data_IF_888841362972
#
_entry.id   IF_888841362972
#
_cell.length_a   1.000
_cell.length_b   1.000
_cell.length_c   1.000
_cell.angle_alpha   90.00
_cell.angle_beta   90.00
_cell.angle_gamma   90.00
#
_symmetry.space_group_name_H-M   'P 1'
#
loop_
_entity.id
_entity.type
_entity.pdbx_description
1 polymer ?
#
# COMPACT_ATOMS: atom_id res chain seq x y z
N UNK A 1 13.42 3.39 8.03
CA UNK A 1 11.66 2.60 8.20
C UNK A 1 11.44 1.39 9.12
N UNK A 2 10.81 1.66 10.47
CA UNK A 2 10.54 0.52 11.49
C UNK A 2 9.09 0.53 11.36
N UNK A 3 9.08 -0.71 11.26
CA UNK A 3 7.60 -1.59 11.62
C UNK A 3 7.47 -2.48 12.60
N UNK A 4 5.92 -2.83 12.73
CA UNK A 4 5.40 -3.63 13.58
C UNK A 4 4.37 -3.75 13.07
N UNK A 5 3.59 -5.54 13.35
CA UNK A 5 2.48 -6.05 13.12
C UNK A 5 1.21 -5.60 14.30
N UNK A 6 0.59 -4.99 14.26
CA UNK A 6 -0.38 -4.58 15.70
C UNK A 6 -1.48 -5.77 15.18
N UNK A 7 -2.02 -6.96 15.76
CA UNK A 7 -2.94 -7.97 15.81
C UNK A 7 -4.22 -8.27 17.29
N UNK A 8 -5.15 -7.46 17.06
CA UNK A 8 -6.18 -7.32 17.88
C UNK A 8 -7.31 -6.43 17.39
N UNK A 9 -8.72 -6.74 16.93
CA UNK A 9 -8.69 -8.41 16.20
C UNK A 9 -8.43 -8.65 15.50
N UNK A 10 -7.97 -7.77 14.63
CA UNK A 10 -7.53 -7.67 12.83
C UNK A 10 -6.05 -6.70 12.73
N UNK A 11 -5.42 -7.11 11.77
CA UNK A 11 -3.73 -6.75 11.68
C UNK A 11 -3.68 -5.58 11.24
N UNK A 12 -2.97 -4.72 11.60
CA UNK A 12 -2.69 -3.27 11.10
C UNK A 12 -0.61 -3.20 11.30
N UNK A 13 -0.27 -2.72 10.08
CA UNK A 13 0.98 -2.63 9.95
C UNK A 13 1.20 -1.00 10.15
N UNK A 14 1.73 -0.71 11.23
CA UNK A 14 1.93 0.36 12.21
C UNK A 14 3.70 0.81 11.94
N UNK A 15 3.46 1.74 11.25
CA UNK A 15 5.46 2.15 10.57
C UNK A 15 5.72 3.54 10.81
N UNK A 16 7.08 3.64 11.55
CA UNK A 16 7.23 4.63 11.83
C UNK A 16 8.57 5.36 10.50
N UNK A 17 8.57 6.25 9.93
CA UNK A 17 8.79 7.21 9.17
C UNK A 17 9.58 7.91 9.21
N UNK A 18 11.48 8.23 8.70
CA UNK A 18 11.45 9.56 8.89
C UNK A 18 11.13 10.48 7.86
N UNK A 19 11.84 11.73 7.82
CA UNK A 19 11.99 12.41 6.76
C UNK A 19 12.41 12.08 5.60
N UNK A 20 12.03 12.13 4.75
CA UNK A 20 12.21 11.83 2.61
C UNK A 20 12.05 10.13 2.80
N UNK A 21 11.51 9.22 3.87
CA UNK A 21 11.04 8.14 3.55
C UNK A 21 9.71 7.90 2.58
N UNK A 22 9.77 6.66 2.11
CA UNK A 22 8.49 7.16 1.03
C UNK A 22 7.87 5.16 1.16
N UNK A 23 6.69 5.49 1.32
CA UNK A 23 6.15 3.45 1.10
C UNK A 23 4.72 3.80 -0.06
N UNK A 24 4.69 2.69 -0.64
CA UNK A 24 3.62 2.96 -1.42
C UNK A 24 2.54 1.58 -0.92
N UNK A 25 1.46 2.20 -0.78
CA UNK A 25 0.21 1.11 -0.63
C UNK A 25 -1.08 1.61 -1.40
N UNK A 26 -1.77 0.30 -1.48
CA UNK A 26 -2.91 0.10 -2.12
C UNK A 26 -3.75 1.22 -1.58
N UNK A 27 -4.72 2.09 -2.87
CA UNK A 27 -5.92 3.03 -2.71
C UNK A 27 -6.83 2.56 -1.51
N UNK A 28 -6.72 3.00 -0.56
CA UNK A 28 -7.68 2.41 0.52
C UNK A 28 -7.05 1.55 1.40
N UNK A 29 -5.78 1.63 2.03
CA UNK A 29 -5.39 0.82 2.62
C UNK A 29 -4.78 1.42 4.24
N UNK A 30 -4.90 2.79 4.09
CA UNK A 30 -4.65 3.65 4.79
C UNK A 30 -5.96 3.93 6.19
N UNK A 31 -5.32 3.36 7.51
CA UNK A 31 -6.52 3.22 8.57
C UNK A 31 -6.15 5.01 9.72
N UNK A 32 -4.76 5.35 9.82
CA UNK A 32 -4.37 6.30 10.61
C UNK A 32 -3.23 6.91 9.78
N UNK A 33 -2.87 7.93 10.19
CA UNK A 33 -1.18 8.94 9.77
C UNK A 33 -1.36 9.99 10.67
N UNK A 34 -0.29 10.24 11.34
CA UNK A 34 0.52 11.33 12.37
C UNK A 34 1.70 11.93 11.76
N UNK A 35 1.56 13.57 11.72
CA UNK A 35 3.00 13.83 11.47
C UNK A 35 2.70 14.61 9.87
N UNK A 36 3.81 15.12 9.47
CA UNK A 36 3.70 15.82 8.00
C UNK A 36 3.77 14.56 6.85
N UNK A 37 2.90 13.73 6.27
CA UNK A 37 2.81 13.00 5.40
C UNK A 37 2.02 13.14 3.97
N UNK A 38 2.73 13.68 2.97
CA UNK A 38 2.18 13.99 1.54
C UNK A 38 1.95 12.82 0.95
N UNK A 39 0.71 12.90 0.35
CA UNK A 39 -0.21 11.43 -0.86
C UNK A 39 0.10 11.70 -1.84
N UNK A 40 0.48 10.88 -2.24
CA UNK A 40 0.90 11.03 -4.28
C UNK A 40 -0.16 10.09 -4.81
N UNK A 41 -0.98 9.91 -5.01
CA UNK A 41 -1.78 8.75 -5.99
C UNK A 41 -1.88 8.69 -7.32
N UNK A 42 -1.47 7.57 -7.57
CA UNK A 42 -1.09 7.56 -9.68
C UNK A 42 -1.54 5.97 -9.79
N UNK A 43 -1.71 5.76 -10.83
CA UNK A 43 -1.97 4.66 -11.28
C UNK A 43 -0.44 3.98 -11.21
N UNK A 44 -0.87 2.55 -11.09
CA UNK A 44 0.35 1.55 -11.01
C UNK A 44 0.98 1.15 -12.81
N UNK A 45 2.29 1.47 -12.89
CA UNK A 45 3.10 1.43 -14.14
C UNK A 45 2.34 0.86 -15.36
N UNK A 46 2.04 1.26 -16.40
CA UNK A 46 1.25 0.78 -17.57
C UNK A 46 0.58 1.95 -17.73
N UNK A 47 1.32 3.12 -18.90
CA UNK A 47 0.06 4.20 -19.75
C UNK A 47 -0.74 4.23 -19.83
N UNK A 48 -1.47 5.45 -20.19
CA UNK A 48 -2.67 6.36 -19.72
C UNK A 48 -3.43 5.70 -21.28
N UNK A 49 -2.83 4.84 -22.39
CA UNK A 49 -3.17 4.99 -23.68
C UNK A 49 -4.33 3.76 -23.83
N UNK A 50 -3.36 3.07 -23.41
CA UNK A 50 -4.10 1.41 -23.57
C UNK A 50 -4.90 0.91 -22.56
N UNK A 51 -5.47 1.29 -21.27
CA UNK A 51 -5.76 1.20 -20.09
C UNK A 51 -7.94 1.31 -20.13
N UNK A 52 -8.05 2.34 -21.34
CA UNK A 52 -9.72 2.88 -21.49
C UNK A 52 -10.48 1.55 -22.23
N UNK A 53 -9.61 0.52 -22.94
CA UNK A 53 -10.56 -0.71 -23.17
C UNK A 53 -10.33 -1.85 -22.53
N UNK A 54 -9.82 -1.91 -21.21
CA UNK A 54 -9.53 -2.73 -20.39
C UNK A 54 -10.19 -2.41 -18.98
N UNK A 55 -10.75 -1.36 -18.82
CA UNK A 55 -11.21 -1.03 -17.56
C UNK A 55 -12.50 -2.08 -17.39
N UNK A 56 -13.19 -2.10 -18.53
CA UNK A 56 -14.13 -2.77 -17.69
C UNK A 56 -14.48 -4.05 -17.60
N UNK A 57 -13.40 -4.97 -17.41
CA UNK A 57 -12.89 -6.52 -17.25
C UNK A 57 -11.94 -6.76 -16.23
N UNK A 58 -11.34 -6.04 -15.45
CA UNK A 58 -10.22 -6.46 -14.49
C UNK A 58 -10.32 -6.32 -13.50
N UNK A 59 -11.28 -5.79 -12.66
CA UNK A 59 -11.71 -5.77 -11.56
C UNK A 59 -10.40 -5.75 -9.95
N UNK A 60 -9.33 -5.55 -10.36
CA UNK A 60 -8.04 -5.38 -9.70
C UNK A 60 -8.14 -3.82 -9.18
N UNK A 61 -7.32 -3.59 -8.11
CA UNK A 61 -7.09 -2.13 -7.71
C UNK A 61 -5.64 -1.44 -8.52
N UNK A 62 -6.55 -0.78 -8.96
CA UNK A 62 -5.31 -0.16 -10.41
C UNK A 62 -4.37 1.08 -9.58
N UNK A 63 -5.06 1.94 -8.29
CA UNK A 63 -4.48 2.49 -8.24
C UNK A 63 -3.79 2.09 -6.54
N UNK A 64 -2.56 3.18 -6.47
CA UNK A 64 -1.84 3.27 -5.31
C UNK A 64 -1.31 4.62 -4.93
N UNK A 65 -1.43 4.38 -3.14
CA UNK A 65 -0.69 5.79 -3.34
C UNK A 65 0.62 5.70 -2.71
N UNK A 66 1.89 6.57 -3.07
CA UNK A 66 2.79 6.99 -2.58
C UNK A 66 3.41 7.81 -1.17
N UNK A 67 2.71 7.57 -0.08
CA UNK A 67 3.14 8.28 1.50
C UNK A 67 4.41 8.64 1.49
N UNK A 68 4.68 9.90 1.32
CA UNK A 68 6.20 10.68 1.79
C UNK A 68 6.46 11.29 3.16
N UNK A 69 7.07 10.78 3.99
CA UNK A 69 7.09 11.26 5.05
C UNK A 69 8.00 12.89 5.52
N UNK A 70 7.64 14.15 5.40
CA UNK A 70 8.50 15.44 5.73
C UNK A 70 8.97 15.77 7.24
N UNK A 71 8.62 14.79 8.22
CA UNK A 71 9.81 14.50 9.59
C UNK A 71 9.57 13.11 9.94
N UNK A 72 9.46 13.13 11.34
CA UNK A 72 9.30 12.12 11.91
C UNK A 72 7.77 11.77 12.08
N UNK A 73 7.24 10.58 11.09
CA UNK A 73 6.08 10.68 11.18
C UNK A 73 5.33 8.93 11.27
N UNK A 74 3.97 8.44 11.67
CA UNK A 74 3.41 7.40 11.89
C UNK A 74 2.28 7.22 10.67
N UNK A 75 2.33 6.17 10.16
CA UNK A 75 1.07 5.39 9.14
C UNK A 75 0.75 4.02 9.94
N UNK A 76 -0.31 3.60 9.77
CA UNK A 76 -1.05 2.60 9.98
C UNK A 76 -1.42 2.03 8.28
N UNK A 77 -1.43 1.31 8.32
CA UNK A 77 -2.38 0.52 7.13
C UNK A 77 -2.90 -0.98 7.31
N UNK A 78 -3.63 -1.48 6.05
CA UNK A 78 -4.75 -2.75 6.84
C UNK A 78 -4.93 -2.89 5.22
N UNK A 79 -4.78 -3.89 4.67
CA UNK A 79 -5.57 -4.53 3.74
C UNK A 79 -7.40 -4.71 3.49
N UNK A 80 -7.94 -4.22 2.18
CA UNK A 80 -9.37 -4.61 1.83
C UNK A 80 -8.90 -6.25 1.13
N UNK A 81 -9.90 -7.19 1.97
CA UNK A 81 -10.57 -7.49 2.94
C UNK A 81 -10.02 -7.21 4.14
N UNK A 82 -10.63 -6.67 5.03
CA UNK A 82 -9.72 -6.59 6.43
C UNK A 82 -9.46 -8.34 6.80
N UNK A 83 -8.09 -8.38 7.20
CA UNK A 83 -7.61 -9.77 7.27
C UNK A 83 -6.24 -9.86 8.25
N UNK A 84 -5.17 -10.54 8.09
CA UNK A 84 -4.09 -11.19 8.65
C UNK A 84 -2.91 -9.86 7.15
N UNK A 85 -1.89 -9.95 8.13
CA UNK A 85 -0.70 -8.93 7.26
C UNK A 85 0.29 -10.26 8.12
N UNK A 86 1.19 -10.63 6.30
CA UNK A 86 2.20 -11.47 6.48
C UNK A 86 3.55 -10.25 5.84
N UNK A 87 4.41 -11.04 6.31
CA UNK A 87 5.98 -10.07 5.66
C UNK A 87 6.54 -11.40 4.59
N UNK A 88 6.63 -10.67 4.04
CA UNK A 88 7.49 -11.58 2.82
C UNK A 88 9.07 -10.51 2.11
N UNK A 89 9.76 -11.83 2.20
CA UNK A 89 11.23 -10.91 1.79
C UNK A 89 11.15 -12.05 0.00
N UNK A 90 11.20 -10.69 -0.24
CA UNK A 90 11.57 -10.69 -2.11
C UNK A 90 12.60 -10.54 -2.53
N UNK A 91 13.38 -12.06 -3.19
CA UNK A 91 14.34 -11.60 -4.08
C UNK A 91 14.48 -11.17 -5.33
N UNK A 92 15.02 -10.28 -5.59
CA UNK A 92 14.89 -9.82 -6.40
C UNK A 92 14.55 -10.44 -8.37
N UNK A 93 15.63 -11.71 -7.94
CA UNK A 93 15.57 -13.16 -8.91
C UNK A 93 14.22 -13.43 -9.41
N UNK A 94 13.35 -13.21 -8.26
CA UNK A 94 12.12 -14.12 -8.26
C UNK A 94 10.72 -13.29 -8.51
N UNK A 95 9.84 -13.75 -9.57
CA UNK A 95 8.33 -13.29 -9.58
C UNK A 95 7.64 -13.48 -8.68
N UNK A 96 7.13 -12.55 -7.99
CA UNK A 96 5.80 -13.31 -6.83
C UNK A 96 4.72 -12.57 -7.47
N UNK A 97 3.92 -13.19 -7.97
CA UNK A 97 2.61 -12.49 -8.05
C UNK A 97 1.59 -13.00 -7.19
N UNK A 98 0.92 -11.48 -6.52
CA UNK A 98 -0.42 -11.87 -5.36
C UNK A 98 -1.35 -11.03 -5.74
N UNK A 99 -2.39 -11.87 -6.44
CA UNK A 99 -3.70 -11.25 -6.68
C UNK A 99 -4.89 -11.49 -5.26
N UNK A 100 -5.53 -10.12 -5.05
CA UNK A 100 -6.36 -9.48 -4.69
C UNK A 100 -7.82 -10.64 -4.42
N UNK A 101 -8.11 -11.11 -3.19
CA UNK A 101 -9.69 -12.05 -3.55
C UNK A 101 -10.39 -10.71 -2.98
N UNK A 102 -11.06 -10.82 -3.89
CA UNK A 102 -12.55 -10.11 -3.25
C UNK A 102 -13.27 -10.65 -3.43
N UNK A 103 -14.41 -11.00 -2.20
CA UNK A 103 -15.08 -11.71 -1.91
C UNK A 103 -16.61 -10.55 -1.81
#
# INVERSE_FOLDING_TARGET
>A
MQYQILKEPMAILDIQMRSSEKITAESGAMVYMKGDIEIQTRTREGGFLKKIKVTALGGESFFVNDYIAHGDCSIGLAGPPLGDIVRLDVDPAVVLSCSQDRT
#
